data_IF_945111327987
#
_entry.id   IF_945111327987
#
_cell.length_a   1.000
_cell.length_b   1.000
_cell.length_c   1.000
_cell.angle_alpha   90.00
_cell.angle_beta   90.00
_cell.angle_gamma   90.00
#
_symmetry.space_group_name_H-M   'P 1'
#
loop_
_entity.id
_entity.type
_entity.pdbx_description
1 polymer ?
#
# COMPACT_ATOMS: atom_id res chain seq x y z
N UNK A 1 -3.83 -9.73 -5.85
CA UNK A 1 -5.05 -9.13 -5.19
C UNK A 1 -5.71 -9.84 -5.14
N UNK A 2 -6.75 -10.78 -4.47
CA UNK A 2 -8.22 -11.08 -4.37
C UNK A 2 -9.00 -10.58 -5.08
N UNK A 3 -10.21 -10.76 -5.61
CA UNK A 3 -11.39 -9.85 -5.80
C UNK A 3 -12.05 -9.43 -4.36
N UNK A 4 -12.71 -8.23 -4.67
CA UNK A 4 -13.19 -7.71 -3.19
C UNK A 4 -14.55 -8.26 -3.28
N UNK A 5 -15.04 -9.10 -2.44
CA UNK A 5 -15.57 -9.58 -2.01
C UNK A 5 -17.44 -8.23 -2.09
N UNK A 6 -18.55 -9.49 -2.54
CA UNK A 6 -19.70 -8.79 -2.99
C UNK A 6 -20.01 -9.50 -2.51
N UNK A 7 -21.58 -9.21 -1.53
CA UNK A 7 -22.81 -9.48 -1.02
C UNK A 7 -23.60 -9.89 -2.21
N UNK A 8 -24.27 -10.77 -1.68
CA UNK A 8 -25.02 -11.62 -2.54
C UNK A 8 -26.33 -10.59 -3.30
N UNK A 9 -26.80 -9.97 -3.01
CA UNK A 9 -27.51 -8.75 -3.39
C UNK A 9 -27.11 -7.24 -2.62
N UNK A 10 -27.67 -6.11 -2.59
CA UNK A 10 -27.11 -5.04 -2.34
C UNK A 10 -28.57 -4.25 -1.85
N UNK A 11 -28.91 -4.20 -0.85
CA UNK A 11 -30.15 -4.27 -0.10
C UNK A 11 -30.24 -2.59 -0.19
N UNK A 12 -31.44 -1.75 -0.74
CA UNK A 12 -31.23 -0.32 -0.24
C UNK A 12 -32.34 0.18 0.95
N UNK A 13 -32.57 -1.03 1.43
CA UNK A 13 -32.95 -0.85 2.61
C UNK A 13 -33.25 -1.88 3.95
N UNK A 14 -33.30 -1.95 5.07
CA UNK A 14 -33.19 -2.97 6.58
C UNK A 14 -34.52 -3.45 6.04
N UNK A 15 -35.55 -3.18 5.34
CA UNK A 15 -36.56 -4.25 5.14
C UNK A 15 -36.31 -5.06 4.23
N UNK A 16 -36.27 -4.87 3.03
CA UNK A 16 -35.48 -5.85 1.88
C UNK A 16 -34.04 -6.41 1.85
N UNK A 17 -33.13 -6.19 3.55
CA UNK A 17 -32.40 -6.68 4.08
C UNK A 17 -33.05 -7.84 4.78
N UNK A 18 -34.02 -7.69 5.83
CA UNK A 18 -34.53 -8.71 6.16
C UNK A 18 -35.60 -9.80 5.70
N UNK A 19 -36.44 -9.32 4.39
CA UNK A 19 -36.67 -9.82 3.67
C UNK A 19 -36.21 -10.96 2.83
N UNK A 20 -34.73 -11.00 2.34
CA UNK A 20 -33.63 -11.44 1.90
C UNK A 20 -32.75 -12.18 2.16
N UNK A 21 -32.23 -11.91 3.40
CA UNK A 21 -31.82 -12.44 4.16
C UNK A 21 -31.54 -13.84 4.71
N UNK A 22 -32.99 -14.16 4.64
CA UNK A 22 -33.79 -15.15 5.65
C UNK A 22 -33.42 -16.38 4.19
N UNK A 23 -33.75 -15.85 3.22
CA UNK A 23 -33.56 -17.14 1.96
C UNK A 23 -32.09 -16.81 1.43
N UNK A 24 -30.75 -16.56 2.28
CA UNK A 24 -29.50 -16.04 1.63
C UNK A 24 -28.31 -16.12 2.82
N UNK A 25 -28.73 -16.76 3.94
CA UNK A 25 -28.41 -16.77 5.09
C UNK A 25 -26.95 -16.95 5.18
N UNK A 26 -26.64 -18.15 4.67
CA UNK A 26 -25.29 -19.09 4.66
C UNK A 26 -24.30 -17.99 3.48
N UNK A 27 -24.72 -17.24 2.49
CA UNK A 27 -24.21 -16.62 0.98
C UNK A 27 -23.69 -15.57 1.92
N UNK A 28 -24.44 -15.00 2.96
CA UNK A 28 -24.39 -13.31 3.84
C UNK A 28 -23.29 -13.73 4.58
N UNK A 29 -23.29 -14.89 5.07
CA UNK A 29 -22.26 -15.31 6.05
C UNK A 29 -21.23 -15.65 5.83
N UNK A 30 -20.77 -16.15 4.25
CA UNK A 30 -19.43 -16.80 3.41
C UNK A 30 -19.35 -14.98 3.38
N UNK A 31 -19.84 -13.80 2.73
CA UNK A 31 -20.10 -12.66 2.56
C UNK A 31 -18.85 -11.84 3.82
N UNK A 32 -19.36 -12.15 4.90
CA UNK A 32 -18.63 -11.10 6.14
C UNK A 32 -17.43 -11.38 6.32
N UNK A 33 -17.43 -13.08 6.31
CA UNK A 33 -16.41 -13.75 6.58
C UNK A 33 -14.71 -13.09 5.56
N UNK A 34 -15.91 -13.16 4.32
CA UNK A 34 -14.80 -13.20 3.17
C UNK A 34 -14.19 -11.85 3.40
N UNK A 35 -15.30 -10.85 3.13
CA UNK A 35 -15.07 -9.12 3.49
C UNK A 35 -14.09 -8.91 4.64
N UNK A 36 -14.45 -9.58 5.48
CA UNK A 36 -13.32 -9.48 7.19
C UNK A 36 -11.84 -9.96 6.51
N UNK A 37 -11.69 -11.15 6.08
CA UNK A 37 -10.32 -11.90 5.53
C UNK A 37 -9.82 -10.71 4.52
N UNK A 38 -10.38 -9.95 3.25
CA UNK A 38 -10.24 -9.37 2.65
C UNK A 38 -9.42 -8.08 2.85
N UNK A 39 -10.08 -7.28 4.48
CA UNK A 39 -9.71 -6.31 5.14
C UNK A 39 -8.40 -6.53 5.31
N UNK A 40 -8.44 -7.54 6.58
CA UNK A 40 -6.96 -7.70 6.94
C UNK A 40 -5.87 -7.91 6.12
N UNK A 41 -5.77 -8.71 4.49
CA UNK A 41 -5.16 -8.85 3.95
C UNK A 41 -4.51 -7.88 3.43
N UNK A 42 -5.63 -6.42 3.13
CA UNK A 42 -5.42 -5.29 2.05
C UNK A 42 -4.79 -4.37 3.66
N UNK A 43 -5.23 -4.44 5.04
CA UNK A 43 -4.21 -3.96 5.64
C UNK A 43 -2.93 -3.88 6.16
N UNK A 44 -2.79 -5.32 5.96
CA UNK A 44 -1.32 -5.88 6.53
C UNK A 44 -0.43 -5.42 4.91
N UNK A 45 -1.04 -5.29 3.72
CA UNK A 45 -0.17 -5.31 2.56
C UNK A 45 -0.28 -3.53 2.36
N UNK A 46 -0.64 -2.84 2.84
CA UNK A 46 -0.96 -1.27 2.86
C UNK A 46 0.09 -0.72 3.95
N UNK A 47 0.48 -1.74 5.05
CA UNK A 47 1.10 -1.09 5.86
C UNK A 47 2.41 -1.75 5.22
N UNK A 48 2.87 -2.90 4.86
CA UNK A 48 3.83 -3.39 3.73
C UNK A 48 4.40 -2.06 3.01
N UNK A 49 3.50 -1.88 2.28
CA UNK A 49 3.63 -1.11 0.70
C UNK A 49 4.34 0.38 1.46
N UNK A 50 3.94 0.97 2.49
CA UNK A 50 4.05 2.17 3.45
C UNK A 50 5.33 2.21 3.83
N UNK A 51 5.42 1.02 4.38
CA UNK A 51 7.03 0.72 5.14
C UNK A 51 8.28 0.72 4.06
N UNK A 52 7.88 0.10 2.85
CA UNK A 52 8.94 0.10 1.59
C UNK A 52 8.71 0.74 1.13
N UNK A 53 7.95 2.11 0.82
CA UNK A 53 8.04 3.80 0.28
C UNK A 53 9.07 4.22 0.93
N UNK A 54 8.70 4.20 2.40
CA UNK A 54 9.38 5.47 3.44
C UNK A 54 10.96 4.96 3.53
N UNK A 55 11.08 3.51 3.48
CA UNK A 55 12.35 3.02 3.48
C UNK A 55 13.02 3.48 1.93
N UNK A 56 12.52 3.02 0.72
CA UNK A 56 12.77 3.81 -0.35
C UNK A 56 13.60 5.13 -0.34
N UNK A 57 12.58 5.80 -0.26
CA UNK A 57 12.90 7.94 0.29
C UNK A 57 13.74 7.39 1.45
N UNK A 58 13.80 7.00 2.63
CA UNK A 58 15.35 7.33 3.22
C UNK A 58 16.69 6.99 2.28
N UNK A 59 16.41 5.73 1.92
CA UNK A 59 17.75 5.29 0.98
C UNK A 59 18.28 6.22 -0.37
N UNK A 60 16.99 7.04 -0.70
CA UNK A 60 17.31 7.97 -2.01
C UNK A 60 17.82 9.25 -1.47
N UNK A 61 17.81 9.88 -0.24
CA UNK A 61 18.07 11.03 0.45
C UNK A 61 19.81 10.61 0.97
N UNK A 62 19.79 9.70 1.46
CA UNK A 62 21.21 9.08 1.37
C UNK A 62 22.58 8.68 0.34
N UNK A 63 21.43 8.59 -0.37
CA UNK A 63 22.59 8.06 -2.18
C UNK A 63 22.77 9.91 -2.58
N UNK A 64 21.73 10.36 -2.66
CA UNK A 64 21.93 12.41 -2.48
C UNK A 64 23.04 12.58 -2.61
N UNK A 65 22.76 12.32 -0.88
CA UNK A 65 23.70 13.03 0.17
C UNK A 65 25.48 12.75 -0.33
N UNK A 66 25.61 11.42 -0.80
CA UNK A 66 26.51 11.01 -1.05
C UNK A 66 27.11 11.31 -2.65
N UNK A 67 25.71 11.16 -3.64
CA UNK A 67 26.51 11.92 -4.63
C UNK A 67 26.52 13.35 -4.88
N UNK A 68 25.96 14.32 -3.77
CA UNK A 68 26.32 15.63 -3.87
C UNK A 68 27.94 15.57 -2.64
N UNK A 69 28.53 14.83 -2.29
CA UNK A 69 29.67 14.99 -1.44
C UNK A 69 30.66 14.81 -2.47
N UNK A 70 29.64 13.69 -3.45
CA UNK A 70 31.28 13.48 -4.15
C UNK A 70 31.65 14.21 -5.56
N UNK A 71 30.20 14.81 -5.99
CA UNK A 71 30.52 15.64 -7.02
C UNK A 71 31.38 16.70 -6.12
N UNK A 72 30.56 17.45 -5.36
CA UNK A 72 32.17 18.37 -4.70
C UNK A 72 33.66 17.63 -5.07
N UNK A 73 33.89 16.55 -4.19
CA UNK A 73 34.90 16.64 -4.15
C UNK A 73 35.56 16.06 -5.29
N UNK A 74 35.34 15.50 -6.26
CA UNK A 74 35.19 16.34 -7.97
C UNK A 74 35.89 16.95 -8.47
N UNK A 75 34.81 17.92 -8.49
CA UNK A 75 35.33 19.66 -8.48
C UNK A 75 36.55 19.99 -8.03
N UNK A 76 36.70 19.74 -6.81
CA UNK A 76 37.97 19.95 -5.67
C UNK A 76 39.41 19.88 -6.26
N UNK A 77 38.72 18.34 -6.65
CA UNK A 77 40.37 17.94 -6.92
C UNK A 77 40.83 18.27 -8.97
N UNK A 78 39.69 18.69 -9.69
CA UNK A 78 40.03 19.03 -10.66
C UNK A 78 40.19 20.36 -10.74
N UNK A 79 39.93 21.22 -9.78
CA UNK A 79 40.27 22.42 -9.85
C UNK A 79 41.78 22.92 -9.32
N UNK A 80 42.20 21.78 -8.57
CA UNK A 80 43.80 21.66 -7.91
C UNK A 80 44.76 21.05 -9.08
N UNK A 81 44.01 20.25 -9.96
CA UNK A 81 44.85 19.75 -11.14
C UNK A 81 45.19 20.57 -12.81
N UNK A 82 44.11 21.89 -12.54
CA UNK A 82 44.35 23.09 -13.70
C UNK A 82 45.31 23.75 -12.84
N UNK A 83 45.75 24.11 -11.58
CA UNK A 83 46.84 25.11 -11.21
C UNK A 83 48.16 24.87 -11.33
N UNK A 84 48.56 23.23 -11.57
CA UNK A 84 49.67 22.88 -11.63
C UNK A 84 50.17 22.46 -12.82
#
# INVERSE_FOLDING_TARGET
MAPLPRPPFLPQSLQEFAEHVVNHQSEWYEYCRDAYKFIEENDTALAEALENTHQAELKLEALQLEYNRLKETHARVQGVTEMH
#
